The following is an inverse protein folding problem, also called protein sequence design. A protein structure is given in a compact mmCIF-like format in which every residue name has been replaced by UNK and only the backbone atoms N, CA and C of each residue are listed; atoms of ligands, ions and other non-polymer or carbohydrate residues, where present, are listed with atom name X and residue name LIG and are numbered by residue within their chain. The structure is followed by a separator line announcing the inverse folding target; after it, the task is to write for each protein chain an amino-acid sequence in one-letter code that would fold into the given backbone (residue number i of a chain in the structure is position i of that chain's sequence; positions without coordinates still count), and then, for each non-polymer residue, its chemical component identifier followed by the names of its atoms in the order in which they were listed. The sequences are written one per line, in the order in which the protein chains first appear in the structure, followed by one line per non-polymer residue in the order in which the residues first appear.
data_IF_464949472317
#
_entry.id   IF_464949472317
#
_cell.length_a   1.000
_cell.length_b   1.000
_cell.length_c   1.000
_cell.angle_alpha   90.00
_cell.angle_beta   90.00
_cell.angle_gamma   90.00
#
_symmetry.space_group_name_H-M   'P 1'
#
loop_
_entity.id
_entity.type
_entity.pdbx_description
1 polymer ?
#
# COMPACT_ATOMS: atom_id res chain seq x y z
N UNK A 1 -7.15 43.06 -36.05
CA UNK A 1 -8.08 42.16 -35.55
C UNK A 1 -7.76 41.02 -35.02
N UNK A 2 -7.38 40.78 -33.55
CA UNK A 2 -6.39 39.67 -33.17
C UNK A 2 -7.77 38.27 -33.35
N UNK A 3 -7.04 37.40 -33.58
CA UNK A 3 -7.96 35.96 -33.02
C UNK A 3 -6.11 34.76 -33.00
N UNK A 4 -5.72 35.11 -31.97
CA UNK A 4 -5.66 34.24 -30.55
C UNK A 4 -5.42 32.89 -31.03
N UNK A 5 -3.97 32.39 -30.39
CA UNK A 5 -3.46 31.13 -30.66
C UNK A 5 -3.60 30.23 -29.36
N UNK A 6 -4.60 29.27 -30.06
CA UNK A 6 -4.67 27.88 -28.21
C UNK A 6 -3.10 27.49 -29.66
N UNK A 7 -2.98 27.21 -28.18
CA UNK A 7 -1.92 26.58 -27.90
C UNK A 7 -2.49 24.73 -27.87
N UNK A 8 -2.33 23.72 -28.82
CA UNK A 8 -2.77 22.47 -28.49
C UNK A 8 -2.21 22.04 -26.86
N UNK A 9 -3.13 21.46 -26.06
CA UNK A 9 -3.10 21.35 -24.93
C UNK A 9 -2.67 19.76 -25.16
N UNK A 10 -1.90 18.83 -25.48
CA UNK A 10 -1.58 17.55 -25.41
C UNK A 10 -2.08 16.97 -23.99
N UNK A 11 -3.10 16.07 -23.85
CA UNK A 11 -2.89 15.55 -22.64
C UNK A 11 -2.15 14.67 -22.45
N UNK A 12 -1.16 14.44 -21.41
CA UNK A 12 -0.28 13.96 -21.16
C UNK A 12 -0.62 12.57 -20.56
N UNK A 13 -0.88 11.65 -21.72
CA UNK A 13 -1.13 10.04 -21.47
C UNK A 13 -0.19 9.75 -20.14
N UNK A 14 -0.80 9.58 -18.87
CA UNK A 14 -0.71 9.24 -17.55
C UNK A 14 0.54 7.83 -18.12
N UNK A 15 1.93 8.11 -17.30
CA UNK A 15 2.74 7.02 -17.35
C UNK A 15 2.24 5.25 -16.76
N UNK A 16 2.63 4.45 -17.75
CA UNK A 16 2.03 3.20 -17.56
C UNK A 16 2.63 2.76 -15.74
N UNK A 17 1.72 2.35 -14.82
CA UNK A 17 2.15 1.87 -13.74
C UNK A 17 3.35 0.36 -13.59
N UNK A 18 4.08 1.01 -13.02
CA UNK A 18 5.17 -0.27 -12.41
C UNK A 18 4.63 -1.49 -11.83
N UNK A 19 3.69 -1.50 -10.80
CA UNK A 19 3.13 -2.34 -10.82
C UNK A 19 1.69 -1.86 -10.40
N UNK A 20 0.30 -2.55 -10.81
CA UNK A 20 -0.30 -2.14 -10.91
C UNK A 20 -1.74 -2.97 -9.80
N UNK A 21 -1.99 -2.89 -8.46
CA UNK A 21 -2.83 -3.77 -7.80
C UNK A 21 -2.76 -5.72 -8.43
N UNK A 22 -1.45 -5.51 -8.55
CA UNK A 22 -0.77 -7.00 -8.21
C UNK A 22 -1.54 -7.95 -6.95
N UNK A 23 -1.65 -9.09 -6.81
CA UNK A 23 -1.63 -9.57 -5.56
C UNK A 23 -0.32 -9.90 -5.19
N UNK A 24 -0.45 -9.63 -3.44
CA UNK A 24 0.62 -9.73 -2.56
C UNK A 24 0.48 -10.50 -1.50
N UNK A 25 1.67 -10.57 -0.73
CA UNK A 25 1.58 -11.47 0.59
C UNK A 25 2.81 -9.83 1.52
N UNK A 26 2.43 -9.58 2.49
CA UNK A 26 2.97 -8.86 3.41
C UNK A 26 3.86 -9.66 4.78
N UNK A 27 5.04 -9.42 4.92
CA UNK A 27 5.44 -11.10 6.21
C UNK A 27 6.23 -9.23 7.00
N UNK A 28 6.06 -9.59 8.01
CA UNK A 28 7.05 -9.09 9.00
C UNK A 28 7.15 -10.00 10.12
N UNK A 29 8.16 -9.64 11.48
CA UNK A 29 8.19 -10.45 12.33
C UNK A 29 7.17 -10.17 13.63
N UNK A 30 7.00 -11.07 14.10
CA UNK A 30 6.13 -10.77 15.13
C UNK A 30 7.18 -10.93 16.48
N UNK A 31 7.58 -9.58 17.08
CA UNK A 31 8.25 -8.65 18.40
C UNK A 31 7.20 -8.95 19.87
N UNK A 32 6.09 -9.28 19.35
CA UNK A 32 5.57 -9.55 20.48
C UNK A 32 5.11 -11.11 21.27
N UNK A 33 5.72 -11.59 20.21
CA UNK A 33 5.47 -13.07 20.60
C UNK A 33 6.74 -13.73 20.83
N UNK A 34 6.97 -15.00 21.53
CA UNK A 34 8.90 -15.58 21.85
C UNK A 34 8.12 -17.36 21.63
N UNK A 35 8.64 -17.72 20.60
CA UNK A 35 10.10 -16.81 20.15
C UNK A 35 9.73 -16.89 18.92
N UNK A 36 10.68 -15.30 18.60
CA UNK A 36 10.24 -14.44 17.39
C UNK A 36 9.90 -15.57 15.98
N UNK A 37 8.53 -14.74 15.74
CA UNK A 37 8.13 -15.34 14.10
C UNK A 37 7.79 -15.03 13.19
N UNK A 38 8.06 -15.33 12.01
CA UNK A 38 7.12 -14.39 11.11
C UNK A 38 6.17 -14.55 10.74
N UNK A 39 5.22 -13.57 10.18
CA UNK A 39 3.49 -13.41 10.39
C UNK A 39 3.42 -13.04 8.54
N UNK A 40 2.21 -12.92 8.27
CA UNK A 40 1.73 -12.88 7.08
C UNK A 40 0.73 -12.24 7.23
N UNK A 41 0.53 -11.55 6.08
CA UNK A 41 -0.94 -10.76 5.85
C UNK A 41 -1.26 -11.15 4.47
N UNK A 42 -2.24 -12.03 4.30
CA UNK A 42 -2.57 -12.76 2.86
C UNK A 42 -4.21 -12.92 2.94
N UNK A 43 -4.41 -13.00 1.63
CA UNK A 43 -5.89 -12.64 1.53
C UNK A 43 -6.46 -14.56 1.25
N UNK A 44 -7.48 -14.48 1.99
CA UNK A 44 -8.15 -15.81 1.40
C UNK A 44 -8.73 -16.13 -0.08
N UNK A 45 -8.02 -15.09 -0.78
CA UNK A 45 -8.55 -15.31 -2.53
C UNK A 45 -7.49 -14.10 -2.93
N UNK A 46 -7.00 -14.27 -4.27
CA UNK A 46 -6.29 -13.43 -5.26
C UNK A 46 -6.91 -12.57 -5.16
N UNK A 47 -6.77 -11.17 -5.29
CA UNK A 47 -6.81 -10.00 -5.08
C UNK A 47 -7.55 -9.47 -3.49
N UNK A 48 -7.59 -10.60 -2.12
CA UNK A 48 -7.94 -9.73 -1.15
C UNK A 48 -6.37 -8.64 -0.83
N UNK A 49 -5.73 -9.00 -0.78
CA UNK A 49 -3.85 -8.19 -0.67
C UNK A 49 -3.45 -7.79 -1.89
N UNK A 50 -3.39 -6.61 -2.46
CA UNK A 50 -2.87 -6.07 -3.47
C UNK A 50 -1.92 -4.70 -3.64
N UNK A 51 -0.93 -4.55 -3.88
CA UNK A 51 0.22 -3.81 -4.30
C UNK A 51 0.15 -3.38 -5.03
N UNK A 52 -0.10 -1.76 -5.15
CA UNK A 52 0.67 -1.16 -6.74
C UNK A 52 1.70 -0.31 -6.25
N UNK A 53 2.57 -0.27 -6.68
CA UNK A 53 3.47 1.05 -7.55
C UNK A 53 3.37 1.83 -8.86
N UNK A 54 2.81 2.99 -8.70
CA UNK A 54 2.67 4.42 -9.59
C UNK A 54 3.53 4.75 -9.54
N UNK A 55 4.20 5.11 -10.88
CA UNK A 55 4.92 6.13 -11.30
C UNK A 55 5.14 6.92 -12.52
N UNK A 56 5.09 8.21 -12.26
CA UNK A 56 5.39 9.00 -13.24
C UNK A 56 6.57 9.85 -13.71
N UNK A 57 6.96 8.95 -15.13
CA UNK A 57 8.21 9.40 -15.34
C UNK A 57 8.27 11.27 -15.35
N UNK A 58 7.41 11.94 -15.98
CA UNK A 58 7.08 13.15 -16.11
C UNK A 58 7.19 14.16 -15.37
N UNK A 59 6.98 13.74 -14.24
CA UNK A 59 6.65 14.18 -12.94
C UNK A 59 7.95 13.88 -11.85
N UNK A 60 8.65 12.57 -11.90
CA UNK A 60 10.11 12.42 -11.10
C UNK A 60 8.94 12.02 -10.05
N UNK A 61 7.76 11.49 -9.55
CA UNK A 61 6.74 11.18 -8.87
C UNK A 61 6.51 9.23 -8.66
N UNK A 62 6.47 9.30 -7.31
CA UNK A 62 5.93 7.61 -7.00
C UNK A 62 4.86 7.85 -5.89
N UNK A 63 4.27 6.58 -6.33
CA UNK A 63 3.31 6.04 -5.06
C UNK A 63 3.23 4.72 -4.68
N UNK A 64 3.19 4.25 -3.34
CA UNK A 64 3.21 2.74 -2.88
C UNK A 64 2.30 2.35 -1.75
N UNK A 65 1.77 1.76 -1.78
CA UNK A 65 0.80 1.49 -1.23
C UNK A 65 -0.18 -0.11 -1.11
N UNK A 66 -0.56 -0.47 -0.21
CA UNK A 66 -1.18 -1.78 0.23
C UNK A 66 -2.57 -1.76 -0.03
N UNK A 67 -3.49 -2.04 -0.88
CA UNK A 67 -5.16 -2.28 -0.23
C UNK A 67 -5.41 -4.10 0.50
N UNK A 68 -6.15 -3.51 1.52
CA UNK A 68 -6.81 -5.01 1.83
C UNK A 68 -7.91 -4.94 1.86
N UNK A 69 -8.64 -5.85 1.90
CA UNK A 69 -10.30 -6.09 1.23
C UNK A 69 -10.50 -7.05 2.84
N UNK A 70 -11.55 -6.89 3.69
CA UNK A 70 -11.76 -6.93 4.66
C UNK A 70 -13.30 -8.12 4.35
N UNK A 71 -13.87 -8.53 4.24
CA UNK A 71 -15.12 -9.66 3.88
C UNK A 71 -15.90 -9.94 5.70
N UNK A 72 -16.70 -8.35 5.53
CA UNK A 72 -17.44 -9.02 6.92
C UNK A 72 -18.71 -9.59 6.24
N UNK A 73 -18.40 -11.21 7.50
CA UNK A 73 -19.41 -12.11 7.37
C UNK A 73 -20.70 -11.38 8.25
N UNK A 74 -21.37 -10.45 7.42
CA UNK A 74 -22.98 -9.99 7.74
C UNK A 74 -23.71 -10.74 6.81
N UNK A 75 -25.13 -10.78 6.80
CA UNK A 75 -26.21 -11.19 5.67
C UNK A 75 -25.84 -10.45 4.76
N UNK A 76 -25.65 -9.25 4.70
CA UNK A 76 -25.37 -8.70 3.08
C UNK A 76 -23.64 -8.45 3.60
N UNK A 77 -22.97 -9.58 2.61
CA UNK A 77 -21.84 -9.15 2.35
C UNK A 77 -20.93 -8.21 2.05
N UNK A 78 -20.57 -7.35 2.67
CA UNK A 78 -20.12 -6.37 2.19
C UNK A 78 -18.92 -6.07 2.43
N UNK A 79 -17.98 -5.52 1.64
CA UNK A 79 -16.59 -5.45 1.47
C UNK A 79 -16.17 -4.26 1.80
N UNK A 80 -15.24 -4.19 2.86
CA UNK A 80 -14.51 -2.88 2.99
C UNK A 80 -13.08 -2.88 2.81
N UNK A 81 -12.52 -1.93 2.75
CA UNK A 81 -11.57 -1.24 2.28
C UNK A 81 -10.70 -0.93 2.97
N UNK A 82 -9.39 -1.22 3.36
CA UNK A 82 -8.10 -0.92 4.58
C UNK A 82 -6.90 -1.09 3.09
N UNK A 83 -6.39 0.68 3.18
CA UNK A 83 -5.19 0.94 2.64
C UNK A 83 -4.15 0.58 3.90
N UNK A 84 -2.80 0.49 3.45
CA UNK A 84 -1.50 0.34 4.20
C UNK A 84 -0.79 1.59 3.02
N UNK A 85 -0.64 3.00 3.55
CA UNK A 85 -0.21 3.87 2.96
C UNK A 85 1.19 3.98 3.33
N UNK A 86 2.39 3.49 2.06
CA UNK A 86 4.01 3.54 2.70
C UNK A 86 4.35 5.15 2.12
N UNK A 87 4.91 6.20 3.09
CA UNK A 87 5.29 7.28 2.95
C UNK A 87 6.88 6.82 2.11
N UNK A 88 6.98 7.57 1.01
CA UNK A 88 9.10 7.24 0.48
C UNK A 88 9.61 8.06 1.11
N UNK A 89 8.98 8.95 1.95
CA UNK A 89 10.03 9.89 2.58
C UNK A 89 10.25 9.13 4.16
N UNK A 90 9.56 8.20 4.11
CA UNK A 90 9.89 7.30 5.57
C UNK A 90 10.20 6.18 5.73
N UNK A 91 11.17 5.67 3.82
CA UNK A 91 11.67 4.59 3.69
C UNK A 91 13.53 5.11 3.99
N UNK A 92 14.13 3.90 4.74
CA UNK A 92 15.20 4.32 5.23
C UNK A 92 16.22 3.61 3.88
N UNK A 93 15.71 2.03 4.00
CA UNK A 93 16.29 1.18 3.18
C UNK A 93 14.91 0.28 2.49
N UNK A 94 15.52 -0.17 0.95
CA UNK A 94 14.40 -0.40 0.24
C UNK A 94 15.17 -2.13 -0.80
N UNK A 95 15.30 -2.82 -0.73
CA UNK A 95 15.86 -4.19 -0.53
C UNK A 95 15.03 -4.84 -1.54
N UNK A 96 15.76 -5.10 -2.62
CA UNK A 96 14.94 -5.85 -3.96
C UNK A 96 15.56 -7.24 -4.22
N UNK A 97 15.02 -8.25 -3.41
CA UNK A 97 15.37 -9.68 -3.22
C UNK A 97 14.79 -10.55 -4.52
N UNK A 98 15.33 -11.39 -5.67
CA UNK A 98 15.00 -11.58 -6.52
C UNK A 98 14.28 -12.80 -6.31
N UNK A 99 13.44 -13.76 -6.79
CA UNK A 99 13.43 -14.99 -6.96
C UNK A 99 13.37 -15.87 -5.24
N UNK A 100 12.19 -15.09 -4.46
CA UNK A 100 11.84 -15.41 -3.51
C UNK A 100 10.90 -16.55 -3.07
N UNK A 101 11.10 -17.68 -2.41
CA UNK A 101 10.29 -18.59 -2.43
C UNK A 101 9.17 -18.07 -0.58
N UNK A 102 8.19 -18.05 -1.43
CA UNK A 102 7.19 -17.81 0.46
C UNK A 102 7.26 -19.68 1.04
N UNK A 103 7.57 -19.87 2.15
CA UNK A 103 7.49 -21.01 2.90
C UNK A 103 6.28 -21.68 2.19
N UNK A 104 6.10 -22.88 2.02
CA UNK A 104 4.68 -23.44 1.71
C UNK A 104 3.70 -23.48 2.53
N UNK A 105 4.39 -23.54 3.43
CA UNK A 105 3.09 -23.68 4.88
C UNK A 105 2.20 -22.63 5.29
N UNK A 106 2.62 -21.66 4.34
CA UNK A 106 2.30 -20.08 4.59
C UNK A 106 0.96 -20.40 3.96
N UNK A 107 0.09 -19.64 5.15
CA UNK A 107 -1.49 -19.14 3.68
C UNK A 107 -1.16 -18.08 2.52
N UNK A 108 0.14 -18.11 1.93
CA UNK A 108 0.56 -17.51 0.95
C UNK A 108 0.47 -18.46 -0.65
N UNK A 109 -0.70 -19.25 -0.53
CA UNK A 109 -1.20 -20.02 -1.16
C UNK A 109 -1.84 -19.34 -3.03
N UNK A 110 -1.55 -18.01 -2.54
CA UNK A 110 -2.64 -17.11 -3.38
C UNK A 110 -1.31 -16.92 -4.40
N UNK A 111 -0.14 -16.36 -4.05
CA UNK A 111 1.34 -16.75 -5.03
C UNK A 111 1.65 -17.31 -5.65
N UNK A 112 1.28 -17.43 -6.77
CA UNK A 112 1.35 -18.66 -8.15
C UNK A 112 2.98 -18.53 -9.06
N UNK A 113 3.86 -19.03 -8.50
CA UNK A 113 5.05 -19.20 -8.76
C UNK A 113 6.18 -17.79 -8.58
N UNK A 114 6.94 -17.37 -9.22
CA UNK A 114 8.60 -16.75 -8.71
C UNK A 114 7.87 -15.42 -8.33
N UNK A 115 8.49 -15.05 -6.86
CA UNK A 115 8.01 -13.91 -6.47
C UNK A 115 9.46 -12.67 -6.29
N UNK A 116 8.81 -11.64 -6.28
CA UNK A 116 9.99 -10.58 -6.19
C UNK A 116 9.67 -9.84 -4.44
N UNK A 117 10.70 -9.85 -3.82
CA UNK A 117 10.26 -9.58 -2.29
C UNK A 117 11.18 -7.84 -2.37
N UNK A 118 10.18 -6.70 -2.13
CA UNK A 118 10.67 -5.63 -1.57
C UNK A 118 10.59 -5.51 0.05
N UNK A 119 11.90 -5.61 0.42
CA UNK A 119 12.04 -4.88 2.13
C UNK A 119 12.39 -3.78 2.18
N UNK A 120 11.18 -3.69 3.04
CA UNK A 120 11.31 -1.81 2.93
C UNK A 120 11.28 -1.63 5.09
N UNK A 121 12.96 -0.94 5.58
CA UNK A 121 13.52 -0.58 6.47
C UNK A 121 12.30 0.60 6.80
N UNK A 122 11.55 1.03 7.71
CA UNK A 122 10.88 2.71 7.59
C UNK A 122 11.41 3.12 8.95
N UNK A 123 11.33 4.97 9.08
CA UNK A 123 11.66 5.25 9.93
C UNK A 123 10.63 5.59 11.43
N UNK A 124 9.17 5.21 10.72
CA UNK A 124 8.20 5.31 11.65
C UNK A 124 7.38 4.34 10.95
N UNK A 125 6.24 3.54 11.87
CA UNK A 125 5.51 2.43 11.70
C UNK A 125 4.64 2.81 10.84
N UNK A 126 4.26 1.72 9.72
CA UNK A 126 3.61 2.07 9.04
C UNK A 126 1.95 3.18 9.04
N UNK A 127 1.70 3.63 8.36
CA UNK A 127 -0.53 4.11 8.05
C UNK A 127 -1.28 3.24 7.15
N UNK A 128 -1.58 3.16 8.17
CA UNK A 128 -3.43 2.18 8.09
C UNK A 128 -4.77 3.85 7.92
N UNK A 129 -4.96 3.16 6.90
CA UNK A 129 -6.56 4.11 6.28
C UNK A 129 -7.20 3.49 6.18
N UNK A 130 -8.57 3.63 6.71
CA UNK A 130 -10.00 2.77 6.50
C UNK A 130 -11.29 3.41 6.56
N UNK A 131 -12.00 2.83 6.23
CA UNK A 131 -13.73 3.57 6.52
C UNK A 131 -13.82 3.85 7.96
N UNK A 132 -14.14 5.29 8.66
CA UNK A 132 -14.64 5.18 10.08
C UNK A 132 -16.03 4.47 10.31
N UNK A 133 -16.70 3.79 9.54
CA UNK A 133 -17.64 2.69 10.14
C UNK A 133 -17.39 1.41 10.13
N UNK A 134 -15.82 1.02 10.06
CA UNK A 134 -15.05 -0.06 10.44
C UNK A 134 -15.39 -0.59 11.87
N UNK A 135 -16.48 -1.57 11.93
CA UNK A 135 -17.00 -2.24 12.95
C UNK A 135 -15.69 -2.84 12.79
N UNK A 136 -14.90 -2.34 14.11
CA UNK A 136 -14.09 -2.47 14.69
C UNK A 136 -13.81 -3.80 15.74
N UNK A 137 -15.16 -4.94 15.57
CA UNK A 137 -15.37 -6.33 16.38
C UNK A 137 -14.11 -7.07 16.14
N UNK A 138 -13.07 -7.67 17.11
CA UNK A 138 -12.08 -8.38 17.06
C UNK A 138 -12.51 -9.78 16.23
N UNK A 139 -12.09 -9.83 15.08
CA UNK A 139 -11.10 -10.07 13.59
C UNK A 139 -9.80 -10.57 13.76
N UNK A 140 -8.97 -11.90 13.36
CA UNK A 140 -8.16 -12.30 13.16
C UNK A 140 -6.89 -11.36 12.50
N UNK A 141 -7.68 -10.82 10.96
CA UNK A 141 -7.17 -9.73 10.24
C UNK A 141 -7.24 -8.49 10.97
N UNK A 142 -8.44 -8.02 11.71
CA UNK A 142 -7.69 -6.53 12.44
C UNK A 142 -6.40 -6.66 13.36
N UNK A 143 -6.21 -7.68 14.09
CA UNK A 143 -4.92 -8.34 14.95
C UNK A 143 -4.18 -7.65 14.18
N UNK A 144 -4.10 -8.76 13.08
CA UNK A 144 -2.55 -8.40 12.15
C UNK A 144 -2.45 -7.45 11.33
N UNK A 145 -3.81 -6.34 11.12
CA UNK A 145 -3.29 -5.19 11.20
C UNK A 145 -2.56 -3.77 11.92
N UNK A 146 -3.58 -4.18 13.09
CA UNK A 146 -2.75 -3.46 14.05
C UNK A 146 -1.38 -4.04 14.70
N UNK A 147 -1.28 -5.09 14.86
CA UNK A 147 0.08 -5.64 14.62
C UNK A 147 1.07 -5.00 13.86
N UNK A 148 0.57 -5.13 12.58
CA UNK A 148 1.68 -4.30 11.30
C UNK A 148 1.71 -3.15 11.18
N UNK A 149 0.94 -1.99 11.63
CA UNK A 149 0.58 -0.94 12.08
C UNK A 149 2.17 -0.36 12.81
N UNK A 150 2.17 -1.49 13.42
CA UNK A 150 3.78 -1.53 14.53
C UNK A 150 5.12 -1.73 14.02
N UNK A 151 4.83 -1.96 13.27
CA UNK A 151 6.14 -2.34 12.28
C UNK A 151 6.64 -1.45 11.73
N UNK A 152 8.13 -1.28 11.66
CA UNK A 152 9.34 -0.93 11.18
C UNK A 152 9.75 -1.65 10.16
N UNK A 153 9.87 -2.92 9.72
CA UNK A 153 10.35 -3.98 8.72
C UNK A 153 9.10 -4.32 8.35
N UNK A 154 8.92 -4.13 6.83
CA UNK A 154 8.24 -5.32 6.05
C UNK A 154 8.66 -5.44 4.62
N UNK A 155 8.12 -6.87 4.19
CA UNK A 155 8.51 -7.77 3.58
C UNK A 155 7.02 -7.13 2.74
N UNK A 156 7.59 -7.46 1.15
CA UNK A 156 6.02 -7.24 0.01
C UNK A 156 6.61 -8.20 -0.58
N UNK A 157 5.40 -9.16 -0.45
CA UNK A 157 6.16 -10.40 -2.32
C UNK A 157 4.91 -10.28 -3.04
N UNK A 158 5.69 -10.10 -4.42
CA UNK A 158 4.90 -9.66 -5.70
C UNK A 158 5.24 -10.85 -6.74
N UNK A 159 4.12 -11.44 -7.46
CA UNK A 159 4.58 -11.86 -8.26
C UNK A 159 5.05 -11.50 -9.71
N UNK A 160 6.34 -12.05 -10.05
CA UNK A 160 7.38 -11.36 -10.95
C UNK A 160 6.43 -11.34 -12.28
N UNK A 161 5.56 -11.92 -12.46
CA UNK A 161 4.73 -11.91 -13.81
C UNK A 161 3.83 -10.71 -14.23
N UNK A 162 3.61 -10.07 -12.52
CA UNK A 162 2.96 -8.66 -12.54
C UNK A 162 3.98 -7.40 -12.54
N UNK A 163 4.93 -7.70 -12.86
CA UNK A 163 5.96 -6.50 -13.17
C UNK A 163 5.80 -6.27 -14.34
N UNK A 164 5.39 -4.90 -14.69
CA UNK A 164 5.48 -4.30 -16.01
C UNK A 164 6.67 -4.02 -16.82
N UNK A 165 7.74 -3.42 -15.80
CA UNK A 165 9.28 -3.20 -16.12
C UNK A 165 10.15 -3.20 -15.41
N UNK A 166 10.85 -4.32 -14.75
CA UNK A 166 11.88 -4.54 -14.08
C UNK A 166 12.84 -3.68 -14.16
N UNK A 167 13.51 -2.93 -14.98
CA UNK A 167 14.16 -2.46 -15.30
C UNK A 167 13.55 -1.02 -14.53
N UNK A 168 12.72 -0.20 -14.98
CA UNK A 168 11.75 0.78 -14.31
C UNK A 168 11.96 0.36 -12.56
N UNK A 169 11.24 -0.41 -12.28
CA UNK A 169 11.27 -0.85 -10.91
C UNK A 169 12.74 -0.03 -10.23
N UNK A 170 13.90 -1.32 -10.66
CA UNK A 170 15.16 -1.38 -9.84
C UNK A 170 15.40 0.33 -9.70
N UNK A 171 15.18 1.04 -11.01
CA UNK A 171 16.06 2.38 -10.80
C UNK A 171 15.04 3.04 -9.63
N UNK A 172 13.77 2.88 -9.83
CA UNK A 172 12.82 3.53 -8.52
C UNK A 172 13.66 3.11 -7.18
N UNK A 173 13.46 1.96 -6.93
CA UNK A 173 14.36 1.44 -5.95
C UNK A 173 15.21 2.24 -5.50
N UNK A 174 16.44 2.24 -6.22
CA UNK A 174 17.58 2.94 -5.89
C UNK A 174 17.07 4.49 -6.21
N UNK A 175 16.41 5.20 -6.49
CA UNK A 175 15.55 6.24 -6.14
C UNK A 175 15.35 6.82 -4.99
N UNK A 176 14.67 5.99 -4.85
CA UNK A 176 13.51 5.99 -3.44
C UNK A 176 14.79 5.86 -2.35
N UNK A 177 15.69 5.39 -2.46
CA UNK A 177 16.44 5.09 -1.45
C UNK A 177 17.78 6.11 -1.16
N UNK A 178 18.10 6.76 -2.48
CA UNK A 178 18.96 7.84 -2.79
C UNK A 178 18.11 9.92 -2.90
N UNK A 179 16.80 9.00 -2.15
CA UNK A 179 15.79 10.49 -1.56
C UNK A 179 15.55 11.72 -3.07
N UNK A 180 15.90 10.73 -3.98
CA UNK A 180 15.71 11.64 -5.57
C UNK A 180 13.61 12.05 -6.26
N UNK A 181 13.13 10.86 -5.70
CA UNK A 181 11.29 10.91 -6.09
C UNK A 181 10.85 11.77 -5.13
N UNK A 182 9.84 12.29 -5.74
CA UNK A 182 8.55 13.25 -5.28
C UNK A 182 7.41 12.56 -4.75
N UNK A 183 6.37 12.62 -4.32
CA UNK A 183 5.48 11.49 -4.00
C UNK A 183 4.10 11.89 -4.15
N UNK A 184 3.53 11.49 -5.14
CA UNK A 184 1.93 11.79 -5.98
C UNK A 184 1.24 11.69 -5.01
N UNK A 185 0.03 12.77 -4.23
CA UNK A 185 -0.98 12.73 -3.41
C UNK A 185 -2.31 12.39 -4.39
N UNK A 186 -2.15 12.92 -5.12
CA UNK A 186 -3.79 12.82 -6.56
C UNK A 186 -3.75 11.36 -6.81
N UNK A 187 -2.79 10.68 -7.02
CA UNK A 187 -3.01 8.79 -7.45
C UNK A 187 -3.51 8.58 -6.15
N UNK A 188 -2.91 8.46 -4.74
CA UNK A 188 -3.86 8.10 -3.47
C UNK A 188 -5.25 8.55 -3.59
N UNK A 189 -5.59 9.73 -3.73
CA UNK A 189 -7.01 10.44 -3.56
C UNK A 189 -7.90 9.72 -5.00
N UNK A 190 -7.25 9.52 -5.89
CA UNK A 190 -8.11 9.11 -7.30
C UNK A 190 -8.59 7.61 -6.43
N UNK A 191 -7.64 6.90 -6.33
CA UNK A 191 -7.71 5.58 -5.54
C UNK A 191 -8.96 5.39 -4.31
N UNK A 192 -8.95 6.13 -3.23
CA UNK A 192 -9.87 6.40 -2.40
C UNK A 192 -11.69 6.47 -3.00
N UNK A 193 -11.27 7.57 -4.20
CA UNK A 193 -12.76 8.00 -4.65
C UNK A 193 -13.43 6.76 -4.74
N UNK A 194 -13.43 5.62 -4.54
CA UNK A 194 -14.21 4.54 -4.45
C UNK A 194 -14.67 4.07 -3.00
N UNK A 195 -15.31 5.19 -2.12
CA UNK A 195 -15.77 4.83 -0.79
C UNK A 195 -14.65 5.18 0.20
N UNK A 196 -13.61 6.03 -0.12
CA UNK A 196 -12.87 6.31 0.57
C UNK A 196 -12.57 7.46 0.56
N UNK A 197 -12.11 8.88 1.23
CA UNK A 197 -11.89 10.32 1.59
C UNK A 197 -10.24 10.14 2.21
N UNK A 198 -9.32 10.79 1.31
CA UNK A 198 -8.30 11.84 1.94
C UNK A 198 -9.02 12.91 2.32
N UNK A 199 -8.12 12.89 3.64
CA UNK A 199 -7.94 14.24 4.14
C UNK A 199 -6.54 14.53 4.81
N UNK A 200 -6.15 15.48 4.00
CA UNK A 200 -5.11 16.17 4.06
C UNK A 200 -5.80 17.14 4.40
N UNK A 201 -5.47 18.11 6.01
CA UNK A 201 -6.41 18.63 6.79
C UNK A 201 -7.62 19.83 6.49
N UNK A 202 -8.95 19.87 5.90
CA UNK A 202 -9.84 21.09 6.41
C UNK A 202 -11.23 20.53 6.67
N UNK A 203 -11.73 20.54 8.06
CA UNK A 203 -13.04 20.59 8.21
C UNK A 203 -14.09 20.99 7.28
N UNK A 204 -15.03 19.97 6.90
CA UNK A 204 -16.51 20.51 6.37
C UNK A 204 -16.94 19.02 6.63
N UNK A 205 -18.64 19.52 7.01
CA UNK A 205 -19.56 18.71 7.55
C UNK A 205 -20.30 17.90 6.37
N UNK A 206 -20.06 15.87 6.76
CA UNK A 206 -21.71 15.76 6.54
C UNK A 206 -20.79 14.14 6.33
N UNK A 207 -20.89 12.79 6.83
CA UNK A 207 -20.51 11.55 6.70
C UNK A 207 -18.66 11.82 7.79
N UNK A 208 -18.67 11.86 8.44
CA UNK A 208 -17.39 12.36 9.69
C UNK A 208 -16.64 10.57 8.52
N UNK A 209 -15.18 10.56 8.08
CA UNK A 209 -13.81 9.63 7.79
C UNK A 209 -13.57 10.09 8.98
N UNK A 210 -13.29 8.93 10.01
CA UNK A 210 -11.87 9.07 10.82
C UNK A 210 -10.50 8.36 10.72
N UNK A 211 -9.83 9.47 10.90
CA UNK A 211 -8.46 9.00 10.74
C UNK A 211 -7.45 8.11 11.69
N UNK A 212 -7.45 6.69 11.66
CA UNK A 212 -6.38 5.90 12.28
C UNK A 212 -5.17 5.86 12.32
N UNK A 213 -4.63 7.03 12.90
CA UNK A 213 -2.99 7.11 12.80
C UNK A 213 -2.52 6.40 14.51
N UNK A 214 -1.99 5.50 13.89
CA UNK A 214 -0.78 4.70 15.43
C UNK A 214 0.54 5.56 15.47
N UNK A 215 0.73 6.61 16.60
CA UNK A 215 1.44 6.91 17.00
C UNK A 215 2.08 6.30 18.40
N UNK A 216 3.23 6.32 18.74
CA UNK A 216 3.28 5.66 20.11
C UNK A 216 2.75 4.92 20.97
N UNK A 217 2.10 3.55 20.72
CA UNK A 217 1.40 3.11 20.96
C UNK A 217 -0.15 3.88 21.79
N UNK A 218 -0.56 4.63 20.85
CA UNK A 218 -2.00 4.84 20.68
C UNK A 218 -2.44 4.53 19.53
N UNK A 219 -3.70 4.93 18.92
CA UNK A 219 -4.49 5.31 18.22
C UNK A 219 -4.86 6.67 18.59
N UNK A 220 -4.62 7.67 17.20
CA UNK A 220 -4.78 9.44 17.19
C UNK A 220 -6.22 9.24 16.30
N UNK A 221 -7.23 9.44 16.75
CA UNK A 221 -8.09 10.03 15.92
C UNK A 221 -8.20 11.70 15.12
N UNK A 222 -8.29 11.80 13.75
CA UNK A 222 -8.41 13.04 13.50
C UNK A 222 -9.52 13.42 12.78
#
# INVERSE_FOLDING_TARGET
MAASALPPSVPATPAPPIVHRAAAVVEWIDLEVEPRCSRYLTGLKPASVTFSLLYSEQQHEAALFIRVLLQQWTERKTEEQVYILIDLSNIILLMQDLEHSIPEKSTAAVLDGPTICLRLVLRRPVSIVGSSDLALQSSELLGSLELLARQTILAIHIPLSRVSNMEALQQICRAITGGSLRQDRRSIEGLCRGNAVTIIGRQCRRHSMVYYKWYKGRWFFN
#
